data_IF_500016010927
#
_entry.id   IF_500016010927
#
_cell.length_a   1.000
_cell.length_b   1.000
_cell.length_c   1.000
_cell.angle_alpha   90.00
_cell.angle_beta   90.00
_cell.angle_gamma   90.00
#
_symmetry.space_group_name_H-M   'P 1'
#
loop_
_entity.id
_entity.type
_entity.pdbx_description
1 polymer ?
#
# COMPACT_ATOMS: atom_id res chain seq x y z
N UNK A 1 -6.97 -40.38 13.81
CA UNK A 1 -5.68 -38.91 13.63
C UNK A 1 -5.63 -38.95 12.60
N UNK A 2 -5.73 -39.51 11.38
CA UNK A 2 -5.67 -39.00 9.84
C UNK A 2 -6.72 -37.88 9.26
N UNK A 3 -7.22 -37.24 10.15
CA UNK A 3 -8.39 -36.23 9.69
C UNK A 3 -7.80 -34.42 10.21
N UNK A 4 -6.59 -35.02 11.73
CA UNK A 4 -5.70 -33.55 11.29
C UNK A 4 -4.93 -33.47 10.98
N UNK A 5 -4.37 -34.44 10.21
CA UNK A 5 -2.91 -34.49 9.07
C UNK A 5 -3.67 -33.38 7.91
N UNK A 6 -4.83 -34.63 7.28
CA UNK A 6 -4.99 -33.71 6.33
C UNK A 6 -5.88 -32.40 6.55
N UNK A 7 -6.92 -31.87 7.48
CA UNK A 7 -7.30 -30.60 7.72
C UNK A 7 -5.79 -30.02 7.36
N UNK A 8 -4.40 -30.27 8.02
CA UNK A 8 -3.76 -29.10 8.89
C UNK A 8 -2.53 -28.98 7.63
N UNK A 9 -2.73 -29.73 6.52
CA UNK A 9 -2.17 -30.01 4.88
C UNK A 9 -2.90 -29.29 4.25
N UNK A 10 -4.28 -29.09 4.10
CA UNK A 10 -5.19 -28.47 3.48
C UNK A 10 -5.04 -27.09 3.85
N UNK A 11 -5.22 -26.75 5.40
CA UNK A 11 -5.34 -25.29 5.51
C UNK A 11 -3.65 -24.79 5.17
N UNK A 12 -2.57 -25.30 5.37
CA UNK A 12 -1.33 -25.01 5.11
C UNK A 12 -1.27 -24.53 3.43
N UNK A 13 -1.80 -25.72 2.61
CA UNK A 13 -1.53 -25.55 1.30
C UNK A 13 -3.11 -24.00 0.73
N UNK A 14 -3.81 -23.73 1.72
CA UNK A 14 -5.03 -22.51 1.67
C UNK A 14 -4.37 -21.33 2.13
N UNK A 15 -3.34 -21.58 3.08
CA UNK A 15 -2.60 -19.89 3.71
C UNK A 15 -1.63 -19.98 2.54
N UNK A 16 -1.32 -20.75 2.19
CA UNK A 16 -0.04 -20.16 1.07
C UNK A 16 -0.59 -19.78 -0.22
N UNK A 17 -2.09 -20.52 -0.43
CA UNK A 17 -2.85 -19.49 -1.87
C UNK A 17 -2.97 -18.21 -1.18
N UNK A 18 -3.70 -17.96 0.27
CA UNK A 18 -4.12 -16.70 0.57
C UNK A 18 -3.01 -15.61 0.17
N UNK A 19 -1.90 -15.88 1.01
CA UNK A 19 -0.60 -15.23 0.81
C UNK A 19 0.05 -14.70 -0.37
N UNK A 20 -0.42 -15.64 -1.52
CA UNK A 20 -0.11 -15.38 -2.80
C UNK A 20 -1.03 -14.10 -3.22
N UNK A 21 -2.16 -13.87 -3.05
CA UNK A 21 -3.03 -12.86 -3.35
C UNK A 21 -3.36 -11.98 -1.99
N UNK A 22 -3.06 -11.66 -1.15
CA UNK A 22 -2.83 -11.20 -0.08
C UNK A 22 -1.66 -9.51 -0.34
N UNK A 23 -2.66 -8.64 -0.73
CA UNK A 23 -1.57 -7.11 -0.51
C UNK A 23 -0.60 -7.15 0.46
N UNK A 24 0.73 -6.97 0.18
CA UNK A 24 1.66 -6.33 0.92
C UNK A 24 1.51 -5.59 2.12
N UNK A 25 1.99 -5.91 3.14
CA UNK A 25 2.10 -5.08 4.18
C UNK A 25 2.50 -3.49 4.20
N UNK A 26 1.62 -2.34 4.94
CA UNK A 26 1.35 -1.26 4.20
C UNK A 26 3.00 -0.61 4.57
N UNK A 27 3.36 -1.01 6.00
CA UNK A 27 3.80 -0.63 7.06
C UNK A 27 5.56 -1.52 7.02
N UNK A 28 5.13 -2.33 6.78
CA UNK A 28 6.81 -3.10 7.44
C UNK A 28 7.17 -3.74 5.28
N UNK A 29 8.36 -4.51 5.22
CA UNK A 29 8.69 -4.88 4.18
C UNK A 29 9.71 -6.04 5.35
N UNK A 30 9.83 -7.28 5.01
CA UNK A 30 10.53 -8.18 4.90
C UNK A 30 12.40 -8.25 4.06
N UNK A 31 12.94 -8.20 4.95
CA UNK A 31 14.38 -8.39 4.25
C UNK A 31 14.94 -10.01 5.33
N UNK A 32 15.93 -10.18 4.19
CA UNK A 32 16.80 -11.52 4.84
C UNK A 32 17.94 -10.80 4.73
N UNK A 33 18.39 -11.07 6.41
CA UNK A 33 19.85 -10.64 7.23
C UNK A 33 20.68 -11.46 6.46
N UNK A 34 21.97 -10.64 6.53
CA UNK A 34 23.10 -11.84 6.25
C UNK A 34 23.48 -12.93 6.82
N UNK A 35 22.82 -13.20 7.92
CA UNK A 35 22.44 -14.61 8.37
C UNK A 35 21.29 -15.45 7.67
N UNK A 36 21.07 -14.83 7.15
CA UNK A 36 19.93 -16.14 6.50
C UNK A 36 18.40 -15.78 6.92
N UNK A 37 18.04 -14.67 8.03
CA UNK A 37 17.13 -14.94 9.40
C UNK A 37 16.27 -13.51 8.61
N UNK A 38 14.92 -13.94 8.36
CA UNK A 38 14.05 -12.71 7.98
C UNK A 38 13.54 -11.78 9.03
N UNK A 39 13.73 -10.64 9.08
CA UNK A 39 13.83 -9.34 9.60
C UNK A 39 12.83 -8.40 9.21
N UNK A 40 11.76 -7.52 9.80
CA UNK A 40 10.66 -7.07 9.11
C UNK A 40 11.55 -5.62 9.56
N UNK A 41 11.37 -4.89 8.49
CA UNK A 41 11.83 -3.24 9.00
C UNK A 41 10.69 -2.17 8.56
N UNK A 42 10.43 -1.17 8.49
CA UNK A 42 9.75 0.11 7.97
C UNK A 42 9.68 0.44 6.81
N UNK A 43 8.47 0.18 5.65
CA UNK A 43 8.85 0.21 4.28
C UNK A 43 9.62 1.95 4.56
N UNK A 44 10.06 2.37 3.74
CA UNK A 44 10.42 3.94 3.43
C UNK A 44 9.40 4.19 2.48
N UNK A 45 9.33 5.87 2.18
CA UNK A 45 8.59 6.59 1.65
C UNK A 45 8.58 6.62 0.18
N UNK A 46 8.09 6.79 -0.69
CA UNK A 46 8.58 6.97 -1.96
C UNK A 46 9.21 7.98 -2.23
N UNK A 47 10.11 8.71 -3.06
CA UNK A 47 11.28 9.70 -3.73
C UNK A 47 10.20 10.66 -3.90
N UNK A 48 10.55 11.79 -3.95
CA UNK A 48 10.23 13.27 -4.25
C UNK A 48 8.45 13.67 -3.69
N UNK A 49 7.94 13.06 -3.12
CA UNK A 49 7.37 13.06 -2.31
C UNK A 49 7.19 14.42 -1.53
N UNK A 50 6.30 15.38 -1.94
CA UNK A 50 5.99 16.90 -0.71
C UNK A 50 5.89 16.19 0.57
N UNK A 51 6.38 17.49 2.31
CA UNK A 51 6.00 16.83 3.29
C UNK A 51 4.95 16.71 3.76
N UNK A 52 4.00 17.00 2.98
CA UNK A 52 2.43 17.24 3.55
C UNK A 52 1.87 15.54 2.80
N UNK A 53 2.39 15.12 1.44
CA UNK A 53 1.74 13.79 1.22
C UNK A 53 2.84 12.71 1.42
N UNK A 54 4.15 13.06 2.12
CA UNK A 54 4.73 11.83 3.26
C UNK A 54 3.99 11.88 4.50
N UNK A 55 3.67 12.90 5.09
CA UNK A 55 2.66 12.66 6.11
C UNK A 55 1.36 12.14 6.36
N UNK A 56 0.40 12.11 5.07
CA UNK A 56 -0.66 11.56 4.36
C UNK A 56 -0.48 10.21 4.29
N UNK A 57 0.43 9.62 3.60
CA UNK A 57 0.56 8.14 2.96
C UNK A 57 1.09 7.70 4.49
N UNK A 58 2.06 8.29 5.21
CA UNK A 58 2.38 7.70 6.41
C UNK A 58 1.03 7.43 7.58
N UNK A 59 -0.26 8.04 7.65
CA UNK A 59 -1.17 8.24 8.33
C UNK A 59 -2.13 7.33 7.96
N UNK A 60 -2.32 7.14 5.99
CA UNK A 60 -2.86 5.61 5.51
C UNK A 60 -2.50 4.58 5.92
N UNK A 61 -1.04 4.69 5.27
CA UNK A 61 -0.43 2.99 5.37
C UNK A 61 -0.54 2.24 6.85
N UNK A 62 -0.40 3.48 8.15
CA UNK A 62 -0.80 3.23 9.64
C UNK A 62 -1.83 2.62 9.79
N UNK A 63 -3.11 3.98 9.18
CA UNK A 63 -4.57 3.07 9.60
C UNK A 63 -4.65 1.98 8.74
N UNK A 64 -4.39 1.57 7.61
CA UNK A 64 -4.44 0.40 6.98
C UNK A 64 -4.16 -0.59 8.03
N UNK A 65 -2.75 -0.75 8.36
CA UNK A 65 -2.43 -1.80 8.42
C UNK A 65 -2.92 -2.35 10.22
N UNK A 66 -3.56 -1.15 10.84
CA UNK A 66 -4.27 -1.63 12.35
C UNK A 66 -5.69 -2.25 11.90
N UNK A 67 -6.20 -1.56 11.12
CA UNK A 67 -7.58 -1.65 10.50
C UNK A 67 -7.68 -3.51 9.88
N UNK A 68 -6.36 -3.84 9.13
CA UNK A 68 -6.42 -5.09 8.53
C UNK A 68 -5.64 -5.84 9.34
N UNK A 69 -4.90 -5.63 10.59
CA UNK A 69 -4.32 -7.05 11.46
C UNK A 69 -5.55 -7.85 12.11
N UNK A 70 -6.17 -6.77 12.01
CA UNK A 70 -7.52 -7.42 13.17
C UNK A 70 -7.07 -7.96 14.70
N UNK A 71 -7.63 -8.11 15.98
CA UNK A 71 -7.39 -8.66 17.05
C UNK A 71 -7.36 -9.92 17.01
N UNK A 72 -6.82 -10.75 17.47
CA UNK A 72 -7.14 -12.52 17.78
C UNK A 72 -7.96 -12.83 19.32
N UNK A 73 -9.39 -13.33 18.71
CA UNK A 73 -10.00 -14.03 20.21
C UNK A 73 -10.22 -15.12 19.62
N UNK A 74 -10.21 -16.25 20.63
CA UNK A 74 -10.01 -17.57 20.46
C UNK A 74 -9.10 -18.49 19.18
N UNK A 75 -8.78 -17.61 18.86
CA UNK A 75 -7.77 -18.18 17.05
C UNK A 75 -8.24 -17.98 16.08
N UNK A 76 -9.18 -17.34 16.22
CA UNK A 76 -10.17 -16.39 14.65
C UNK A 76 -9.55 -15.05 14.94
N UNK A 77 -9.38 -14.76 13.72
CA UNK A 77 -8.48 -12.64 13.62
C UNK A 77 -10.04 -12.10 13.15
N UNK A 78 -10.34 -11.43 14.38
CA UNK A 78 -11.79 -10.26 13.97
C UNK A 78 -11.19 -9.00 13.65
N UNK A 79 -11.68 -8.11 12.88
CA UNK A 79 -11.52 -6.75 12.67
C UNK A 79 -12.24 -6.22 13.82
N UNK A 80 -12.20 -4.65 13.68
CA UNK A 80 -13.43 -4.16 14.12
C UNK A 80 -14.62 -3.71 13.39
N UNK A 81 -14.64 -4.71 12.53
CA UNK A 81 -15.70 -4.85 11.77
C UNK A 81 -16.65 -6.11 12.26
N UNK A 82 -16.46 -6.84 13.04
CA UNK A 82 -16.79 -7.85 14.03
C UNK A 82 -17.82 -7.31 14.95
N UNK A 83 -17.39 -6.29 15.49
CA UNK A 83 -18.30 -5.55 16.63
C UNK A 83 -19.82 -4.91 15.61
N UNK A 84 -19.11 -4.65 14.61
CA UNK A 84 -20.27 -3.79 13.58
C UNK A 84 -21.69 -5.34 13.11
N UNK A 85 -20.58 -6.43 12.64
CA UNK A 85 -21.63 -7.34 12.41
C UNK A 85 -22.60 -8.18 13.64
N UNK A 86 -22.97 -7.49 14.76
CA UNK A 86 -23.56 -7.73 15.35
C UNK A 86 -24.94 -6.80 15.19
N UNK A 87 -24.39 -5.81 14.42
CA UNK A 87 -26.04 -5.29 14.83
C UNK A 87 -26.46 -5.53 13.29
N UNK A 88 -27.49 -5.94 12.33
CA UNK A 88 -27.82 -5.57 11.09
C UNK A 88 -28.23 -4.13 10.96
N UNK A 89 -28.06 -3.59 9.44
CA UNK A 89 -28.14 -1.75 9.25
C UNK A 89 -26.44 -1.53 9.56
N UNK A 90 -25.65 -1.76 10.41
CA UNK A 90 -24.53 -1.00 10.60
C UNK A 90 -23.46 -1.43 9.29
N UNK A 91 -24.03 -2.57 8.93
CA UNK A 91 -22.44 -2.38 7.78
C UNK A 91 -22.74 -1.28 6.92
N UNK A 92 -23.93 -0.64 6.56
CA UNK A 92 -24.17 -0.01 5.71
C UNK A 92 -23.70 1.70 6.10
N UNK A 93 -23.27 1.55 7.30
CA UNK A 93 -23.36 3.07 7.74
C UNK A 93 -21.88 3.01 8.11
N UNK A 94 -21.22 2.03 8.75
CA UNK A 94 -19.70 1.24 8.52
C UNK A 94 -19.02 2.00 7.13
N UNK A 95 -19.76 1.41 5.97
CA UNK A 95 -19.29 1.38 4.50
C UNK A 95 -19.52 3.59 4.88
N UNK A 96 -20.66 4.23 4.95
CA UNK A 96 -20.74 5.26 4.43
C UNK A 96 -20.16 6.00 5.37
N UNK A 97 -19.26 5.55 6.80
CA UNK A 97 -18.67 6.10 7.62
C UNK A 97 -16.81 6.24 7.22
N UNK A 98 -16.75 5.15 6.79
CA UNK A 98 -15.48 4.58 6.22
C UNK A 98 -15.45 5.30 4.86
N UNK A 99 -16.32 5.41 3.97
CA UNK A 99 -15.93 7.06 2.52
C UNK A 99 -16.19 8.21 3.23
N UNK A 100 -16.72 8.59 3.86
CA UNK A 100 -16.51 9.86 4.09
C UNK A 100 -15.05 9.98 5.27
N UNK A 101 -14.95 9.10 6.24
CA UNK A 101 -13.74 9.32 7.07
C UNK A 101 -12.11 9.19 6.13
N UNK A 102 -11.85 8.67 5.27
CA UNK A 102 -11.12 7.76 4.69
C UNK A 102 -10.80 8.50 3.10
N UNK A 103 -11.77 8.85 2.10
CA UNK A 103 -11.72 9.51 1.18
C UNK A 103 -12.42 10.53 0.67
N UNK A 104 -13.68 11.52 1.76
CA UNK A 104 -13.35 12.79 1.05
C UNK A 104 -12.64 13.55 2.18
N UNK A 105 -12.12 13.41 3.66
CA UNK A 105 -11.35 14.09 4.16
C UNK A 105 -9.64 13.87 3.41
N UNK A 106 -9.74 13.11 2.93
CA UNK A 106 -7.72 12.59 2.54
C UNK A 106 -8.18 13.12 0.77
N UNK A 107 -8.98 12.89 0.32
CA UNK A 107 -8.97 13.38 -1.06
C UNK A 107 -9.13 14.91 -1.08
N UNK A 108 -9.39 15.81 -0.40
CA UNK A 108 -9.53 17.40 0.11
C UNK A 108 -8.05 17.42 0.56
N UNK A 109 -7.18 17.03 0.80
CA UNK A 109 -5.97 17.27 1.62
C UNK A 109 -4.97 16.51 0.64
N UNK A 110 -5.19 15.70 -0.57
CA UNK A 110 -3.92 15.21 -1.09
C UNK A 110 -4.43 15.22 -2.85
N UNK A 111 -5.81 15.85 -2.94
CA UNK A 111 -6.00 15.85 -4.63
C UNK A 111 -6.24 15.11 -5.38
N UNK A 112 -6.32 13.86 -4.92
CA UNK A 112 -6.65 12.55 -5.79
C UNK A 112 -7.68 12.62 -6.26
N UNK A 113 -7.55 12.25 -7.91
CA UNK A 113 -8.32 11.83 -8.72
C UNK A 113 -9.39 11.17 -8.47
N UNK A 114 -10.75 11.93 -9.13
CA UNK A 114 -12.41 11.11 -8.83
C UNK A 114 -12.13 9.43 -9.39
N UNK A 115 -10.91 8.95 -10.40
CA UNK A 115 -11.13 7.93 -10.74
C UNK A 115 -10.46 6.87 -9.62
N UNK A 116 -8.96 7.33 -8.66
CA UNK A 116 -8.54 6.69 -7.65
C UNK A 116 -9.51 6.58 -6.88
N UNK A 117 -10.52 7.59 -6.56
CA UNK A 117 -11.64 7.74 -5.37
C UNK A 117 -11.82 6.32 -5.43
N UNK A 118 -13.03 6.39 -7.08
CA UNK A 118 -13.90 5.40 -7.01
C UNK A 118 -13.10 4.04 -6.85
N UNK A 119 -11.98 3.92 -7.55
CA UNK A 119 -11.56 2.00 -7.13
C UNK A 119 -11.58 2.53 -5.87
N UNK A 120 -10.78 2.99 -5.08
CA UNK A 120 -11.11 3.29 -3.29
C UNK A 120 -12.06 2.24 -3.12
N UNK A 121 -13.41 3.13 -3.28
CA UNK A 121 -14.46 3.29 -3.38
C UNK A 121 -15.21 1.44 -3.92
N UNK A 122 -14.81 1.07 -4.45
CA UNK A 122 -15.25 -0.17 -5.14
C UNK A 122 -14.23 -1.10 -4.34
N UNK A 123 -13.20 -1.30 -3.73
CA UNK A 123 -12.29 -2.12 -3.30
C UNK A 123 -12.88 -1.97 -1.85
N UNK A 124 -13.60 -1.03 -1.24
CA UNK A 124 -14.26 -1.46 0.46
C UNK A 124 -16.13 -2.31 0.03
N UNK A 125 -16.55 -1.63 -1.18
CA UNK A 125 -17.85 -2.58 -1.64
C UNK A 125 -17.86 -4.04 -1.74
N UNK A 126 -16.64 -4.21 -2.17
CA UNK A 126 -16.19 -5.49 -2.48
C UNK A 126 -15.91 -6.28 -0.93
N UNK A 127 -15.81 -5.75 -0.14
CA UNK A 127 -14.90 -6.10 0.83
C UNK A 127 -16.55 -6.34 1.80
N UNK A 128 -17.41 -5.14 1.93
CA UNK A 128 -18.78 -5.38 2.18
C UNK A 128 -19.52 -6.61 2.26
N UNK A 129 -19.84 -6.54 0.72
CA UNK A 129 -20.35 -7.74 -0.05
C UNK A 129 -20.02 -9.21 0.11
N UNK A 130 -18.45 -9.54 0.43
CA UNK A 130 -18.29 -10.73 0.83
C UNK A 130 -18.28 -10.74 2.09
N UNK A 131 -18.38 -9.87 2.96
CA UNK A 131 -18.82 -9.80 4.28
C UNK A 131 -20.27 -10.38 5.03
N UNK A 132 -20.99 -10.27 3.82
CA UNK A 132 -22.66 -10.29 3.96
C UNK A 132 -22.55 -12.30 4.42
N UNK A 133 -21.61 -13.03 3.82
CA UNK A 133 -21.52 -14.37 3.75
C UNK A 133 -20.73 -14.83 4.85
N UNK A 134 -21.39 -15.49 6.01
CA UNK A 134 -20.90 -15.96 7.25
C UNK A 134 -20.11 -17.22 7.09
N UNK A 135 -18.92 -17.26 7.79
CA UNK A 135 -17.24 -17.88 7.65
C UNK A 135 -17.17 -17.77 6.33
N UNK A 136 -17.03 -18.13 5.46
CA UNK A 136 -16.48 -17.87 4.30
C UNK A 136 -16.22 -16.44 3.93
N UNK A 137 -17.15 -15.57 4.36
CA UNK A 137 -16.92 -14.08 4.15
C UNK A 137 -15.95 -13.28 5.33
N UNK A 138 -15.53 -14.00 6.23
CA UNK A 138 -14.55 -13.24 7.32
C UNK A 138 -12.87 -14.26 6.59
N UNK A 139 -12.87 -15.45 6.11
CA UNK A 139 -11.78 -15.83 5.94
C UNK A 139 -11.73 -14.67 4.37
N UNK A 140 -12.46 -14.61 3.90
CA UNK A 140 -12.27 -13.86 2.42
C UNK A 140 -12.18 -12.49 2.87
N UNK A 141 -12.47 -11.95 3.79
CA UNK A 141 -12.53 -10.54 4.44
C UNK A 141 -10.89 -10.03 4.39
N UNK A 142 -10.26 -11.21 5.23
CA UNK A 142 -8.85 -11.40 6.10
C UNK A 142 -7.39 -11.73 4.81
N UNK A 143 -8.19 -12.49 3.57
CA UNK A 143 -7.32 -12.56 2.56
C UNK A 143 -7.24 -11.13 1.59
N UNK A 144 -8.36 -10.28 1.67
CA UNK A 144 -8.77 -9.32 0.93
C UNK A 144 -8.36 -7.70 1.30
N UNK A 145 -8.25 -7.81 2.40
CA UNK A 145 -7.93 -6.63 3.19
C UNK A 145 -7.40 -5.60 2.21
N UNK A 146 -9.07 -4.72 1.79
CA UNK A 146 -9.40 -3.73 1.59
C UNK A 146 -8.60 -2.19 1.86
N UNK A 147 -8.25 -2.19 3.26
CA UNK A 147 -7.49 -0.95 3.51
C UNK A 147 -6.15 -1.00 3.10
N UNK A 148 -5.22 -2.01 2.94
CA UNK A 148 -3.91 -2.27 2.32
C UNK A 148 -3.97 -1.78 1.02
N UNK A 149 -5.12 -2.57 0.47
CA UNK A 149 -5.28 -2.30 -1.32
C UNK A 149 -5.13 -0.80 -1.26
N UNK A 150 -6.07 -0.57 -0.49
CA UNK A 150 -6.93 1.14 -0.89
C UNK A 150 -5.21 2.05 -0.43
N UNK A 151 -4.23 1.71 0.39
CA UNK A 151 -2.99 2.05 1.14
C UNK A 151 -2.15 2.09 -0.36
N UNK A 152 -1.89 1.08 -0.73
CA UNK A 152 -0.98 0.80 -1.75
C UNK A 152 -1.60 1.82 -3.20
N UNK A 153 -2.52 1.53 -3.84
CA UNK A 153 -3.12 2.53 -4.56
C UNK A 153 -2.85 4.21 -4.18
N UNK A 154 -2.76 4.30 -3.29
CA UNK A 154 -2.28 6.12 -2.79
C UNK A 154 -1.05 6.22 -2.74
N UNK A 155 -0.35 4.87 -2.45
CA UNK A 155 0.81 4.90 -2.56
C UNK A 155 1.56 4.96 -3.89
N UNK A 156 1.00 4.48 -4.72
CA UNK A 156 1.43 3.83 -6.32
C UNK A 156 0.76 5.79 -7.41
N UNK A 157 -0.17 6.32 -7.02
CA UNK A 157 -0.48 7.43 -7.19
C UNK A 157 0.60 8.68 -6.83
N UNK A 158 1.13 8.35 -5.48
CA UNK A 158 1.97 9.58 -5.35
C UNK A 158 3.43 8.90 -5.40
N UNK A 159 3.51 7.94 -5.55
CA UNK A 159 4.99 7.95 -6.66
C UNK A 159 5.00 8.51 -7.69
N UNK A 160 4.19 8.06 -8.66
CA UNK A 160 3.92 8.44 -9.90
C UNK A 160 4.09 10.50 -9.64
N UNK A 161 3.03 10.97 -8.82
CA UNK A 161 2.91 12.48 -8.59
C UNK A 161 4.56 13.15 -8.10
N UNK A 162 5.30 12.36 -7.07
CA UNK A 162 6.96 12.45 -7.02
C UNK A 162 7.53 12.33 -7.63
N UNK A 163 7.86 10.76 -8.75
CA UNK A 163 8.80 10.44 -9.62
C UNK A 163 8.93 12.32 -11.16
N UNK A 164 7.52 12.46 -10.96
CA UNK A 164 7.45 14.01 -12.10
C UNK A 164 7.63 15.05 -11.39
N UNK A 165 7.56 15.51 -10.42
CA UNK A 165 8.24 16.35 -9.65
C UNK A 165 9.83 16.07 -9.87
N UNK A 166 10.19 15.56 -9.94
CA UNK A 166 11.99 14.77 -9.46
C UNK A 166 12.42 15.25 -11.15
N UNK A 167 11.27 14.43 -11.87
CA UNK A 167 11.88 14.96 -13.35
C UNK A 167 11.88 16.73 -13.88
N UNK A 168 11.19 17.21 -13.04
CA UNK A 168 11.05 18.40 -13.48
C UNK A 168 11.98 19.15 -12.75
N UNK A 169 12.50 18.66 -11.32
CA UNK A 169 13.55 19.80 -11.05
C UNK A 169 14.89 18.98 -11.70
N UNK A 170 14.74 18.27 -12.58
CA UNK A 170 16.32 17.56 -12.69
C UNK A 170 17.28 18.45 -13.63
N UNK A 171 18.37 19.21 -13.53
CA UNK A 171 18.93 19.71 -14.19
C UNK A 171 18.94 19.60 -15.85
N UNK A 172 19.01 18.12 -15.92
CA UNK A 172 18.74 17.79 -17.61
C UNK A 172 17.92 17.82 -18.40
N UNK A 173 16.43 17.77 -17.90
CA UNK A 173 15.16 18.21 -18.56
C UNK A 173 15.24 19.86 -18.51
N UNK A 174 16.03 20.47 -17.95
CA UNK A 174 16.01 22.15 -18.17
C UNK A 174 16.83 22.70 -19.32
N UNK A 175 17.50 21.56 -20.01
CA UNK A 175 18.65 22.00 -20.94
C UNK A 175 17.89 22.39 -22.44
N UNK A 176 18.16 22.84 -22.74
CA UNK A 176 17.91 22.68 -24.20
C UNK A 176 18.03 21.69 -25.06
N UNK A 177 17.27 20.92 -26.07
CA UNK A 177 17.77 19.92 -26.48
C UNK A 177 19.08 20.14 -27.52
N UNK A 178 19.55 21.11 -28.07
CA UNK A 178 20.61 21.04 -28.34
C UNK A 178 21.88 21.52 -27.66
N UNK A 179 21.79 21.90 -26.19
CA UNK A 179 22.74 21.66 -25.58
C UNK A 179 22.92 20.06 -24.45
N UNK A 180 22.04 19.37 -24.82
CA UNK A 180 21.93 17.62 -24.58
C UNK A 180 22.70 17.18 -25.51
N UNK A 181 22.31 17.68 -26.63
CA UNK A 181 23.43 16.89 -27.74
C UNK A 181 24.73 16.96 -27.43
N UNK A 182 25.14 18.21 -27.68
CA UNK A 182 26.34 19.19 -27.64
C UNK A 182 26.95 18.46 -26.06
N UNK A 183 26.28 17.82 -24.97
CA UNK A 183 26.83 17.54 -23.85
C UNK A 183 27.27 15.62 -24.10
N UNK A 184 26.42 15.21 -25.03
CA UNK A 184 26.90 13.65 -25.36
C UNK A 184 27.60 13.67 -26.65
N UNK A 185 27.73 14.47 -27.53
CA UNK A 185 29.03 14.66 -28.65
C UNK A 185 30.18 15.19 -27.71
N UNK A 186 30.59 15.84 -26.81
CA UNK A 186 31.42 16.25 -26.78
C UNK A 186 32.73 15.19 -25.83
N UNK A 187 33.64 15.38 -26.78
CA UNK A 187 34.70 14.31 -25.19
C UNK A 187 34.74 14.58 -24.40
N UNK A 188 35.25 13.65 -23.55
CA UNK A 188 35.15 14.22 -22.08
C UNK A 188 36.46 15.31 -22.03
N UNK A 189 36.50 16.43 -21.32
CA UNK A 189 37.16 17.30 -21.27
C UNK A 189 38.55 16.87 -20.64
N UNK A 190 39.50 16.83 -21.29
CA UNK A 190 40.80 16.30 -20.72
C UNK A 190 41.48 17.19 -19.30
N UNK A 191 41.40 16.59 -18.18
CA UNK A 191 42.13 17.49 -17.23
C UNK A 191 42.91 18.49 -17.36
N UNK A 192 43.08 19.47 -17.49
CA UNK A 192 44.58 20.39 -17.58
C UNK A 192 44.80 19.74 -16.01
N UNK A 193 46.60 19.22 -16.70
CA UNK A 193 47.27 19.00 -15.72
C UNK A 193 48.01 20.56 -15.67
N UNK A 194 47.61 21.52 -14.96
CA UNK A 194 48.25 22.77 -14.85
C UNK A 194 48.02 22.77 -13.42
N UNK A 195 49.06 22.61 -12.61
CA UNK A 195 49.25 22.63 -11.26
C UNK A 195 50.25 21.42 -10.47
N UNK A 196 51.46 21.44 -11.15
CA UNK A 196 52.89 21.01 -10.56
C UNK A 196 53.91 22.01 -10.49
N UNK A 197 53.87 23.04 -9.67
CA UNK A 197 55.60 23.47 -9.33
C UNK A 197 55.38 23.43 -7.79
#
# INVERSE_FOLDING_TARGET
>A
MTSKLAQKAGLKLFEQHVNKYSPEDPVYETYIDKNGKERKRKRELPPGLSDRDAKILRKVKKRAYHLDKGFSICGFRFGWSFIIGIIPMVGDVADFCLNYLLVVRKAKQAEIPAWLLSRMLFNNAVSAGIGLVPIVGDVCIAAFKANSRNAALLEEYLRIRGDEFLKSQSPIDKLPEEDIENRITRPPRAKSRDGVK
#
